data_IF_425143905064
#
_entry.id   IF_425143905064
#
_cell.length_a   1.000
_cell.length_b   1.000
_cell.length_c   1.000
_cell.angle_alpha   90.00
_cell.angle_beta   90.00
_cell.angle_gamma   90.00
#
_symmetry.space_group_name_H-M   'P 1'
#
loop_
_entity.id
_entity.type
_entity.pdbx_description
1 polymer ?
#
# COMPACT_ATOMS: atom_id res chain seq x y z
N UNK A 1 3.21 15.58 -3.32
CA UNK A 1 2.76 14.63 -3.78
C UNK A 1 3.36 14.11 -2.03
N UNK A 2 2.50 13.00 -1.91
CA UNK A 2 2.86 12.12 -0.78
C UNK A 2 4.15 11.04 -0.63
N UNK A 3 4.83 11.04 0.23
CA UNK A 3 5.32 9.89 0.21
C UNK A 3 5.27 9.11 1.98
N UNK A 4 5.71 7.48 1.30
CA UNK A 4 5.60 7.17 2.99
C UNK A 4 6.42 5.47 2.63
N UNK A 5 7.25 5.20 3.63
CA UNK A 5 7.77 3.54 3.63
C UNK A 5 6.64 2.45 4.11
N UNK A 6 5.98 1.75 3.79
CA UNK A 6 5.19 0.55 4.20
C UNK A 6 5.87 -0.96 4.45
N UNK A 7 5.10 -1.27 5.29
CA UNK A 7 5.27 -3.15 4.78
C UNK A 7 3.97 -3.66 4.09
N UNK A 8 4.54 -4.78 3.23
CA UNK A 8 3.22 -4.99 2.20
C UNK A 8 2.66 -6.64 3.53
N UNK A 9 1.40 -6.48 3.28
CA UNK A 9 0.81 -7.50 3.78
C UNK A 9 0.88 -9.25 3.54
N UNK A 10 1.43 -9.01 2.19
CA UNK A 10 1.27 -10.47 1.59
C UNK A 10 2.59 -10.60 1.42
N UNK A 11 3.79 -10.17 1.88
CA UNK A 11 4.95 -10.52 2.25
C UNK A 11 5.30 -9.49 3.30
N UNK A 12 5.52 -9.63 4.86
CA UNK A 12 5.74 -9.38 5.80
C UNK A 12 7.41 -8.81 6.02
N UNK A 13 8.07 -9.31 5.29
CA UNK A 13 9.56 -9.22 4.95
C UNK A 13 9.83 -8.13 4.17
N UNK A 14 8.95 -7.70 3.06
CA UNK A 14 9.72 -6.62 1.91
C UNK A 14 8.90 -5.48 2.31
N UNK A 15 9.52 -4.46 2.59
CA UNK A 15 9.09 -2.80 2.46
C UNK A 15 9.13 -2.21 1.64
N UNK A 16 8.22 -1.30 1.12
CA UNK A 16 8.18 -0.56 0.23
C UNK A 16 7.86 0.81 0.09
N UNK A 17 8.60 1.79 -1.18
CA UNK A 17 7.84 3.17 -0.72
C UNK A 17 6.39 3.16 -1.49
N UNK A 18 5.76 4.12 -0.96
CA UNK A 18 4.65 4.44 -1.65
C UNK A 18 4.61 5.53 -2.07
N UNK A 19 4.38 6.61 -3.14
CA UNK A 19 3.98 7.62 -3.28
C UNK A 19 2.81 7.95 -4.04
N UNK A 20 2.16 8.65 -3.42
CA UNK A 20 0.70 9.40 -4.29
C UNK A 20 0.82 10.82 -4.94
N UNK A 21 0.38 10.66 -6.01
CA UNK A 21 0.84 11.85 -6.89
C UNK A 21 -0.97 12.33 -7.03
N UNK A 22 -0.91 12.95 -8.06
CA UNK A 22 -2.68 13.58 -8.26
C UNK A 22 -3.33 12.92 -9.42
N UNK A 23 -2.81 12.06 -9.63
CA UNK A 23 -3.29 10.87 -10.93
C UNK A 23 -2.80 9.49 -10.47
N UNK A 24 -1.77 9.16 -9.49
CA UNK A 24 -1.50 8.08 -9.59
C UNK A 24 -1.05 7.20 -8.12
N UNK A 25 -0.82 6.54 -7.65
CA UNK A 25 -0.39 6.00 -6.82
C UNK A 25 0.89 4.31 -7.00
N UNK A 26 1.88 5.33 -7.06
CA UNK A 26 3.00 4.33 -6.91
C UNK A 26 3.56 3.39 -6.11
N UNK A 27 3.86 2.41 -6.47
CA UNK A 27 4.12 1.20 -5.04
C UNK A 27 5.61 1.00 -5.35
N UNK A 28 6.52 0.75 -5.04
CA UNK A 28 8.20 0.55 -5.45
C UNK A 28 8.55 -0.66 -4.07
N UNK A 29 8.50 -1.49 -3.80
CA UNK A 29 9.44 -2.54 -3.38
C UNK A 29 10.89 -2.11 -3.50
N UNK A 30 11.68 -2.45 -2.02
CA UNK A 30 12.39 -1.71 -1.59
C UNK A 30 13.17 -3.08 -1.30
N UNK A 31 13.84 -3.96 -2.27
CA UNK A 31 14.59 -5.12 -2.27
C UNK A 31 15.89 -5.12 -2.85
N UNK A 32 17.25 -6.03 -2.33
CA UNK A 32 18.31 -5.93 -2.80
C UNK A 32 18.30 -6.75 -4.54
N UNK A 33 17.70 -7.60 -4.88
CA UNK A 33 17.40 -8.52 -6.02
C UNK A 33 17.27 -7.43 -7.45
N UNK A 34 17.00 -8.09 -8.64
CA UNK A 34 16.95 -7.31 -9.54
C UNK A 34 15.73 -6.64 -10.02
N UNK A 35 15.71 -5.46 -10.66
CA UNK A 35 14.94 -4.53 -11.09
C UNK A 35 13.71 -5.07 -11.87
N UNK A 36 13.51 -5.81 -12.21
CA UNK A 36 12.21 -6.44 -12.93
C UNK A 36 11.04 -6.15 -12.66
N UNK A 37 10.21 -6.30 -11.37
CA UNK A 37 9.28 -6.27 -11.16
C UNK A 37 8.86 -5.84 -10.12
N UNK A 38 9.86 -4.26 -9.25
CA UNK A 38 9.87 -3.86 -7.62
C UNK A 38 8.49 -2.84 -8.05
N UNK A 39 8.01 -2.18 -8.83
CA UNK A 39 7.37 -1.26 -8.95
C UNK A 39 5.88 -1.69 -9.33
N UNK A 40 4.88 -0.84 -9.19
CA UNK A 40 3.34 -0.95 -9.60
C UNK A 40 2.80 0.49 -9.45
N UNK A 41 2.47 0.92 -10.70
CA UNK A 41 1.90 2.16 -10.57
C UNK A 41 0.27 2.02 -11.05
N UNK A 42 -0.59 2.69 -9.97
CA UNK A 42 -2.10 2.23 -10.58
C UNK A 42 -2.53 3.29 -10.52
N UNK A 43 -3.39 3.70 -11.62
CA UNK A 43 -3.95 5.41 -12.14
C UNK A 43 -5.62 5.67 -10.11
N UNK A 44 -5.73 7.18 -9.93
CA UNK A 44 -6.43 7.43 -9.29
C UNK A 44 -7.35 6.98 -9.96
N UNK A 45 -7.72 7.25 -10.93
CA UNK A 45 -9.16 7.18 -11.91
C UNK A 45 -9.78 5.81 -12.05
N UNK A 46 -9.24 4.75 -11.75
CA UNK A 46 -9.66 3.64 -11.30
C UNK A 46 -9.62 3.14 -9.55
N UNK A 47 -9.53 3.79 -8.70
CA UNK A 47 -9.23 3.91 -7.60
C UNK A 47 -11.03 4.15 -7.27
N UNK A 48 -11.57 2.84 -6.57
CA UNK A 48 -12.84 3.10 -6.09
C UNK A 48 -13.18 2.82 -4.56
N UNK A 49 -12.10 3.59 -4.21
CA UNK A 49 -12.02 3.68 -2.43
C UNK A 49 -10.77 2.87 -1.53
N UNK A 50 -11.23 3.56 -0.66
CA UNK A 50 -9.56 2.82 0.48
C UNK A 50 -10.25 2.70 2.15
N UNK A 51 -9.52 1.80 2.68
CA UNK A 51 -9.88 1.34 3.98
C UNK A 51 -8.96 1.63 4.93
N UNK A 52 -8.70 2.05 5.76
CA UNK A 52 -7.86 2.13 7.48
C UNK A 52 -8.75 0.97 8.50
N UNK A 53 -8.60 -0.21 9.13
CA UNK A 53 -8.56 -0.97 9.97
C UNK A 53 -7.49 -1.14 11.06
N UNK A 54 -8.12 -1.56 12.18
CA UNK A 54 -7.59 -2.43 13.40
C UNK A 54 -6.82 -3.68 12.70
N UNK A 55 -5.68 -4.08 13.71
CA UNK A 55 -5.45 -5.10 13.13
C UNK A 55 -6.08 -5.78 14.23
N UNK A 56 -6.07 -6.95 14.37
CA UNK A 56 -6.41 -8.13 15.30
C UNK A 56 -5.67 -9.15 16.32
N UNK A 57 -3.95 -8.12 15.58
CA UNK A 57 -3.76 -9.09 16.53
C UNK A 57 -2.99 -8.51 18.36
N UNK A 58 -3.45 -8.86 19.00
CA UNK A 58 -3.58 -8.64 20.55
C UNK A 58 -1.94 -8.51 21.12
N UNK A 59 -0.82 -8.59 20.20
CA UNK A 59 0.07 -9.01 20.67
C UNK A 59 0.75 -7.39 20.04
N UNK A 60 0.47 -7.28 18.66
CA UNK A 60 0.78 -5.71 18.11
C UNK A 60 -0.29 -5.39 17.49
N UNK A 61 -0.30 -4.58 18.03
CA UNK A 61 -1.17 -3.17 18.02
C UNK A 61 -0.69 -2.68 16.82
N UNK A 62 -1.38 -2.87 15.30
CA UNK A 62 -0.83 -2.01 13.96
C UNK A 62 -2.06 -1.75 13.32
N UNK A 63 -2.24 -0.77 12.26
CA UNK A 63 -3.43 -0.51 11.80
C UNK A 63 -3.15 -0.69 9.89
N UNK A 64 -3.84 -1.25 9.60
CA UNK A 64 -3.50 -1.84 7.95
C UNK A 64 -4.23 -0.51 7.28
N UNK A 65 -3.98 -0.26 5.85
CA UNK A 65 -4.52 0.56 4.83
C UNK A 65 -4.95 -0.42 4.19
N UNK A 66 -5.12 -0.24 3.08
CA UNK A 66 -5.90 -0.73 2.02
C UNK A 66 -6.93 0.66 1.14
N UNK A 67 -5.68 0.08 -0.60
CA UNK A 67 -6.42 0.84 -1.53
C UNK A 67 -6.85 -0.18 -3.01
N UNK A 68 -8.30 -0.15 -3.35
CA UNK A 68 -9.18 -0.80 -4.50
C UNK A 68 -8.94 -0.08 -5.53
N UNK A 69 -8.33 -0.79 -6.57
CA UNK A 69 -8.29 -0.42 -7.89
C UNK A 69 -9.34 -1.36 -9.17
N UNK A 70 -9.62 -1.12 -9.89
CA UNK A 70 -10.50 -1.38 -11.25
C UNK A 70 -9.13 -1.33 -12.18
N UNK A 71 -8.01 -1.46 -12.38
CA UNK A 71 -7.73 -1.26 -14.07
C UNK A 71 -7.54 -1.73 -15.01
N UNK A 72 -7.31 -1.29 -16.21
CA UNK A 72 -7.90 -1.87 -17.39
C UNK A 72 -6.75 -1.90 -17.24
N UNK A 73 -7.37 -3.99 -17.56
CA UNK A 73 -5.75 -4.46 -17.78
C UNK A 73 -6.02 -5.15 -19.52
N UNK A 74 -5.11 -5.10 -20.18
CA UNK A 74 -4.80 -5.89 -21.66
C UNK A 74 -4.13 -7.01 -21.41
N UNK A 75 -4.74 -8.22 -21.18
CA UNK A 75 -4.69 -9.38 -21.44
C UNK A 75 -3.53 -9.99 -22.85
N UNK A 76 -2.55 -10.28 -22.74
CA UNK A 76 -1.56 -10.37 -23.87
C UNK A 76 -2.48 -11.81 -24.12
N UNK A 77 -3.35 -12.79 -24.29
CA UNK A 77 -4.00 -13.91 -24.73
C UNK A 77 -5.44 -13.50 -24.52
N UNK A 78 -5.87 -12.47 -24.35
CA UNK A 78 -7.83 -12.22 -24.78
C UNK A 78 -7.75 -11.12 -25.07
N UNK A 79 -8.74 -11.05 -26.49
CA UNK A 79 -8.96 -9.64 -26.90
C UNK A 79 -9.71 -8.58 -26.22
N UNK A 80 -10.49 -8.80 -25.41
CA UNK A 80 -11.37 -8.24 -24.53
C UNK A 80 -10.43 -7.51 -23.38
N UNK A 81 -10.20 -6.28 -23.67
CA UNK A 81 -10.36 -5.60 -22.25
C UNK A 81 -11.16 -5.85 -20.65
N UNK A 82 -10.30 -6.17 -19.76
CA UNK A 82 -11.12 -6.63 -18.40
C UNK A 82 -10.98 -5.80 -17.39
N UNK A 83 -11.74 -5.12 -16.88
CA UNK A 83 -11.10 -4.65 -15.41
C UNK A 83 -11.28 -5.77 -14.40
N UNK A 84 -9.98 -5.82 -13.63
CA UNK A 84 -9.60 -7.02 -12.78
C UNK A 84 -9.46 -5.81 -11.39
N UNK A 85 -9.95 -6.52 -10.15
CA UNK A 85 -10.15 -5.60 -8.62
C UNK A 85 -8.14 -5.83 -8.53
N UNK A 86 -8.05 -4.71 -8.21
CA UNK A 86 -6.21 -5.01 -7.53
C UNK A 86 -6.35 -4.21 -5.92
N UNK A 87 -5.45 -5.17 -5.25
CA UNK A 87 -5.99 -4.68 -3.48
C UNK A 87 -4.30 -4.22 -3.19
N UNK A 88 -4.05 -3.38 -2.92
CA UNK A 88 -3.17 -2.80 -2.47
C UNK A 88 -3.32 -2.74 -0.96
N UNK A 89 -2.78 -3.37 -0.38
CA UNK A 89 -2.79 -3.82 1.28
C UNK A 89 -1.21 -3.40 2.11
N UNK A 90 -0.93 -1.92 2.94
CA UNK A 90 -0.07 -2.11 3.90
C UNK A 90 -0.19 -2.27 5.54
N UNK A 91 0.81 -2.44 5.77
CA UNK A 91 0.76 -1.89 7.33
C UNK A 91 1.58 -1.04 7.74
N UNK A 92 0.86 -0.08 8.70
CA UNK A 92 1.30 1.00 9.16
C UNK A 92 1.56 0.71 10.54
N UNK A 93 3.08 0.91 10.54
CA UNK A 93 3.82 1.23 11.73
C UNK A 93 2.67 1.26 13.25
N UNK A 94 2.49 0.57 13.91
CA UNK A 94 1.77 1.12 14.95
C UNK A 94 2.55 1.86 15.65
N UNK A 95 2.04 3.16 16.35
CA UNK A 95 2.86 4.59 17.37
C UNK A 95 3.94 3.78 17.79
N UNK A 96 5.21 3.67 17.64
CA UNK A 96 6.52 3.43 18.54
C UNK A 96 5.80 4.47 19.58
N UNK A 97 5.71 3.90 21.08
CA UNK A 97 5.49 4.34 22.25
C UNK A 97 3.93 5.04 22.54
N UNK A 98 3.42 4.57 23.28
CA UNK A 98 2.02 5.07 23.63
C UNK A 98 2.50 6.38 24.67
N UNK A 99 4.18 6.50 25.69
CA UNK A 99 3.93 7.43 26.38
C UNK A 99 4.94 8.58 25.56
N UNK A 100 5.03 8.70 24.30
CA UNK A 100 5.67 9.49 23.79
C UNK A 100 4.66 10.62 23.48
N UNK A 101 3.53 10.71 23.69
CA UNK A 101 2.41 11.77 22.83
C UNK A 101 2.19 12.21 24.28
N UNK A 102 2.13 11.82 25.05
CA UNK A 102 1.98 12.75 26.85
C UNK A 102 2.95 13.45 26.87
N UNK A 103 4.83 13.65 26.87
CA UNK A 103 5.04 14.75 26.90
C UNK A 103 5.31 15.85 25.81
N UNK A 104 4.55 15.87 24.64
CA UNK A 104 4.71 16.85 23.68
C UNK A 104 2.91 17.57 24.28
N UNK A 105 2.26 17.30 24.99
CA UNK A 105 1.43 18.22 25.07
C UNK A 105 1.58 18.45 27.19
N UNK A 106 3.02 19.03 27.35
CA UNK A 106 3.60 20.05 28.56
C UNK A 106 3.93 21.53 28.02
#
# INVERSE_FOLDING_TARGET
TLYGEFTLINNRKVRCSVNLTEEHLVVQRLTSAPVGRNKVVLSLKDCVGCRAYPGDDKVNRCAYFAAYFYPLRRRWMCPGESRQRVEQCFRLSGLQDPRANLEEAG
#
